data_IF_025964634156
#
_entry.id   IF_025964634156
#
_cell.length_a   1.000
_cell.length_b   1.000
_cell.length_c   1.000
_cell.angle_alpha   90.00
_cell.angle_beta   90.00
_cell.angle_gamma   90.00
#
_symmetry.space_group_name_H-M   'P 1'
#
loop_
_entity.id
_entity.type
_entity.pdbx_description
1 polymer ?
#
# COMPACT_ATOMS: atom_id res chain seq x y z
N UNK A 1 20.32 19.78 9.75
CA UNK A 1 18.79 19.84 9.46
C UNK A 1 18.56 19.24 7.63
N UNK A 2 19.91 19.88 6.94
CA UNK A 2 19.93 19.54 5.33
C UNK A 2 19.84 18.75 4.83
N UNK A 3 21.01 18.04 5.74
CA UNK A 3 20.82 16.38 5.42
C UNK A 3 19.80 15.47 6.03
N UNK A 4 18.88 15.66 6.24
CA UNK A 4 17.72 14.54 6.96
C UNK A 4 16.30 15.12 6.37
N UNK A 5 16.50 16.37 5.71
CA UNK A 5 15.15 17.26 4.80
C UNK A 5 15.79 16.64 3.20
N UNK A 6 17.10 16.64 2.85
CA UNK A 6 17.40 15.53 1.48
C UNK A 6 17.36 14.71 1.66
N UNK A 7 17.29 13.50 3.14
CA UNK A 7 16.89 12.07 3.19
C UNK A 7 15.57 11.96 3.18
N UNK A 8 14.76 12.80 3.60
CA UNK A 8 13.18 12.62 3.52
C UNK A 8 12.39 12.98 2.17
N UNK A 9 13.03 14.24 1.48
CA UNK A 9 12.45 14.21 0.06
C UNK A 9 13.19 13.01 -0.98
N UNK A 10 13.89 12.50 -0.69
CA UNK A 10 14.41 11.16 -1.60
C UNK A 10 13.31 10.25 -0.82
N UNK A 11 13.04 9.45 -0.07
CA UNK A 11 11.87 8.36 0.51
C UNK A 11 10.77 9.46 -0.11
N UNK A 12 10.39 10.10 -0.55
CA UNK A 12 9.10 10.91 -0.77
C UNK A 12 9.18 10.70 -2.01
N UNK A 13 10.42 10.96 -3.20
CA UNK A 13 10.25 10.49 -4.79
C UNK A 13 10.37 9.46 -4.50
N UNK A 14 10.77 8.15 -4.31
CA UNK A 14 11.05 6.44 -4.46
C UNK A 14 9.56 6.72 -4.09
N UNK A 15 8.92 7.16 -2.98
CA UNK A 15 7.32 6.52 -2.61
C UNK A 15 5.62 6.56 -3.89
N UNK A 16 6.78 8.11 -4.60
CA UNK A 16 5.77 8.56 -5.85
C UNK A 16 5.90 8.07 -6.75
N UNK A 17 7.60 7.68 -7.12
CA UNK A 17 7.34 6.69 -8.14
C UNK A 17 7.47 5.51 -8.13
N UNK A 18 7.20 4.90 -7.11
CA UNK A 18 6.69 3.15 -6.88
C UNK A 18 5.22 3.63 -6.87
N UNK A 19 4.74 4.42 -5.95
CA UNK A 19 3.27 4.72 -6.61
C UNK A 19 2.50 4.66 -7.58
N UNK A 20 2.92 5.56 -8.53
CA UNK A 20 3.09 5.45 -10.07
C UNK A 20 3.31 4.34 -11.14
N UNK A 21 4.22 4.07 -10.60
CA UNK A 21 4.48 1.65 -11.23
C UNK A 21 3.35 1.24 -10.48
N UNK A 22 2.98 1.40 -9.82
CA UNK A 22 1.49 0.37 -9.38
C UNK A 22 0.38 0.61 -9.25
N UNK A 23 0.03 1.81 -10.31
CA UNK A 23 -0.92 2.42 -10.92
C UNK A 23 -1.39 1.37 -12.00
N UNK A 24 -0.41 1.15 -12.97
CA UNK A 24 -0.47 0.16 -13.78
C UNK A 24 -0.21 -1.53 -13.68
N UNK A 25 -0.39 -2.13 -12.75
CA UNK A 25 -0.19 -3.12 -11.53
C UNK A 25 -1.80 -3.60 -11.73
N UNK A 26 -2.29 -2.65 -10.85
CA UNK A 26 -3.84 -2.54 -10.93
C UNK A 26 -4.49 -2.53 -12.21
N UNK A 27 -3.88 -1.86 -13.44
CA UNK A 27 -5.14 -2.13 -14.76
C UNK A 27 -4.29 -3.68 -14.94
N UNK A 28 -3.14 -3.75 -14.72
CA UNK A 28 -3.11 -5.60 -15.34
C UNK A 28 -3.84 -6.49 -14.47
N UNK A 29 -4.26 -6.25 -13.08
CA UNK A 29 -5.03 -7.04 -12.27
C UNK A 29 -6.52 -7.06 -12.31
N UNK A 30 -7.17 -5.63 -13.36
CA UNK A 30 -8.25 -5.89 -13.61
C UNK A 30 -8.08 -6.90 -14.67
N UNK A 31 -7.44 -6.71 -15.97
CA UNK A 31 -7.59 -7.57 -17.29
C UNK A 31 -7.18 -8.98 -17.22
N UNK A 32 -6.28 -9.24 -16.12
CA UNK A 32 -6.46 -10.80 -15.68
C UNK A 32 -7.90 -11.40 -15.07
N UNK A 33 -8.04 -10.64 -14.20
CA UNK A 33 -9.61 -10.70 -13.51
C UNK A 33 -10.62 -10.86 -14.62
N UNK A 34 -10.70 -9.88 -15.54
CA UNK A 34 -11.72 -9.97 -16.74
C UNK A 34 -11.67 -11.21 -17.15
N UNK A 35 -10.08 -11.12 -17.63
CA UNK A 35 -10.13 -12.64 -18.53
C UNK A 35 -10.27 -13.90 -18.16
N UNK A 36 -9.72 -13.58 -16.64
CA UNK A 36 -10.30 -15.19 -15.94
C UNK A 36 -11.62 -15.53 -15.99
N UNK A 37 -12.53 -14.69 -16.05
CA UNK A 37 -13.90 -14.39 -15.82
C UNK A 37 -14.83 -14.98 -17.44
N UNK A 38 -14.03 -14.30 -18.36
CA UNK A 38 -14.66 -14.69 -19.52
C UNK A 38 -14.30 -15.84 -20.04
N UNK A 39 -13.31 -16.64 -19.88
CA UNK A 39 -12.53 -18.20 -19.74
C UNK A 39 -13.35 -18.63 -19.10
N UNK A 40 -13.71 -18.76 -17.68
CA UNK A 40 -14.29 -19.47 -16.82
C UNK A 40 -15.83 -19.66 -17.12
N UNK A 41 -16.19 -18.26 -18.05
CA UNK A 41 -17.68 -18.60 -18.10
C UNK A 41 -18.47 -18.89 -19.53
N UNK A 42 -17.01 -18.70 -20.80
CA UNK A 42 -17.33 -18.95 -22.05
C UNK A 42 -17.03 -20.02 -22.49
N UNK A 43 -15.52 -20.62 -21.43
CA UNK A 43 -15.07 -22.03 -22.33
C UNK A 43 -15.47 -22.69 -21.31
N UNK A 44 -16.10 -22.74 -20.30
CA UNK A 44 -16.17 -23.89 -18.77
C UNK A 44 -14.60 -24.11 -18.29
N UNK A 45 -13.40 -23.42 -18.58
CA UNK A 45 -12.17 -23.79 -18.11
C UNK A 45 -11.98 -22.77 -16.65
N UNK A 46 -11.39 -23.45 -15.99
CA UNK A 46 -10.78 -22.87 -14.41
C UNK A 46 -9.66 -23.60 -14.37
N UNK A 47 -8.38 -22.31 -14.10
CA UNK A 47 -7.68 -23.25 -13.58
C UNK A 47 -6.76 -22.27 -12.55
N UNK A 48 -6.30 -22.93 -11.21
CA UNK A 48 -5.53 -22.13 -10.29
C UNK A 48 -5.24 -21.17 -10.39
N UNK A 49 -4.29 -21.76 -11.69
CA UNK A 49 -3.27 -20.56 -11.41
C UNK A 49 -3.13 -19.07 -12.15
N UNK A 50 -5.07 -19.02 -12.53
CA UNK A 50 -5.51 -17.83 -12.93
C UNK A 50 -5.71 -17.29 -11.38
N UNK A 51 -6.26 -17.48 -10.30
CA UNK A 51 -6.49 -17.38 -9.42
C UNK A 51 -5.75 -16.63 -8.27
N UNK A 52 -4.16 -17.64 -8.22
CA UNK A 52 -3.21 -17.57 -7.20
C UNK A 52 -2.82 -16.16 -8.05
N UNK A 53 -2.53 -16.28 -9.33
CA UNK A 53 -1.57 -14.63 -9.89
C UNK A 53 -2.48 -13.48 -9.33
N UNK A 54 -3.65 -13.74 -9.28
CA UNK A 54 -4.95 -12.69 -8.54
C UNK A 54 -3.89 -12.25 -7.46
N UNK A 55 -4.03 -12.84 -6.83
CA UNK A 55 -4.06 -12.95 -5.22
C UNK A 55 -2.52 -12.82 -4.89
N UNK A 56 -1.24 -13.19 -5.74
CA UNK A 56 0.15 -12.52 -5.34
C UNK A 56 0.09 -10.92 -6.37
N UNK A 57 -0.94 -10.96 -7.13
CA UNK A 57 -0.77 -9.62 -7.76
C UNK A 57 -1.36 -8.02 -6.79
N UNK A 58 -2.73 -9.05 -6.26
CA UNK A 58 -3.17 -7.60 -5.28
C UNK A 58 -2.43 -7.76 -4.25
N UNK A 59 -1.45 -8.94 -3.55
CA UNK A 59 -0.83 -8.59 -2.09
C UNK A 59 0.22 -7.68 -2.69
N UNK A 60 1.14 -7.70 -4.35
CA UNK A 60 2.26 -6.73 -4.13
C UNK A 60 1.11 -4.85 -4.52
N UNK A 61 0.74 -5.40 -5.28
CA UNK A 61 -0.19 -3.68 -5.37
C UNK A 61 -0.08 -2.93 -3.54
N UNK A 62 -0.80 -3.71 -2.73
CA UNK A 62 -1.08 -2.99 -1.78
C UNK A 62 -0.02 -3.12 -0.91
N UNK A 63 1.34 -3.81 -1.02
CA UNK A 63 2.33 -3.56 -0.17
C UNK A 63 2.99 -2.45 -0.24
N UNK A 64 3.27 -2.69 -1.75
CA UNK A 64 3.99 -0.92 -2.64
C UNK A 64 3.16 -0.05 -2.82
N UNK A 65 2.08 0.17 -2.55
CA UNK A 65 1.20 1.53 -2.58
C UNK A 65 1.06 1.95 -0.99
N UNK A 66 1.21 0.80 0.25
CA UNK A 66 1.43 0.98 1.98
C UNK A 66 1.90 2.71 1.65
N UNK A 67 3.89 2.57 0.95
CA UNK A 67 4.18 3.73 1.85
C UNK A 67 4.02 5.01 0.75
N UNK A 68 2.86 4.79 -0.31
CA UNK A 68 2.27 5.76 -1.29
C UNK A 68 1.47 6.66 -0.84
N UNK A 69 0.26 5.61 0.13
CA UNK A 69 -0.98 6.26 0.82
C UNK A 69 -0.60 6.89 2.07
N UNK A 70 0.69 6.32 2.41
CA UNK A 70 1.22 7.35 3.77
C UNK A 70 1.45 8.16 3.53
N UNK A 71 2.04 8.32 2.53
CA UNK A 71 2.84 9.63 1.75
C UNK A 71 1.61 10.82 2.17
N UNK A 72 0.14 10.96 1.23
CA UNK A 72 -0.37 11.15 0.60
C UNK A 72 -1.48 11.54 2.23
N UNK A 73 -1.21 10.71 3.45
CA UNK A 73 -2.02 10.86 4.40
C UNK A 73 -3.50 9.96 3.81
N UNK A 74 -3.49 9.23 2.93
CA UNK A 74 -4.70 8.39 2.94
C UNK A 74 -4.99 7.39 3.08
N UNK A 75 -3.83 6.76 4.10
CA UNK A 75 -3.91 5.56 4.97
C UNK A 75 -5.00 5.59 5.62
N UNK A 76 -6.19 4.70 5.95
CA UNK A 76 -7.28 4.50 7.12
C UNK A 76 -6.70 5.12 8.35
N UNK A 77 -7.66 6.06 8.72
CA UNK A 77 -7.48 6.53 10.42
C UNK A 77 -8.78 6.53 10.74
N UNK A 78 -8.54 6.12 11.79
CA UNK A 78 -10.19 6.18 12.57
C UNK A 78 -9.91 8.10 12.90
N UNK A 79 -10.72 8.97 11.90
CA UNK A 79 -10.58 9.97 12.18
C UNK A 79 -11.21 10.98 13.34
N UNK A 80 -12.51 10.40 14.46
CA UNK A 80 -12.95 10.55 14.99
C UNK A 80 -11.96 11.46 16.30
N UNK A 81 -10.80 11.40 16.79
CA UNK A 81 -10.23 12.13 17.56
C UNK A 81 -9.43 12.64 16.95
N UNK A 82 -8.19 12.28 16.07
CA UNK A 82 -7.40 12.94 15.59
C UNK A 82 -8.00 14.00 14.91
N UNK A 83 -8.91 14.20 14.05
CA UNK A 83 -9.39 15.49 13.45
C UNK A 83 -9.18 16.68 14.17
N UNK A 84 -9.55 16.59 16.11
CA UNK A 84 -9.56 17.66 16.63
C UNK A 84 -8.19 17.95 17.22
N UNK A 85 -7.45 17.20 16.79
CA UNK A 85 -5.68 17.44 17.39
C UNK A 85 -5.09 18.60 16.53
N UNK A 86 -4.29 19.11 17.14
CA UNK A 86 -2.97 20.36 16.41
C UNK A 86 -2.25 19.24 16.07
N UNK A 87 -1.63 19.49 14.41
CA UNK A 87 -0.73 18.84 13.93
C UNK A 87 0.58 18.32 14.63
N UNK A 88 0.97 18.90 15.32
CA UNK A 88 1.81 18.32 16.15
C UNK A 88 1.56 17.40 16.83
N UNK A 89 0.33 17.53 17.58
CA UNK A 89 -0.16 16.27 18.37
C UNK A 89 -0.19 14.99 17.27
N UNK A 90 -0.88 15.21 16.30
CA UNK A 90 -1.10 13.95 15.51
C UNK A 90 0.14 14.00 14.85
N UNK A 91 1.64 14.84 14.81
CA UNK A 91 2.86 13.90 13.98
C UNK A 91 2.97 13.04 15.31
N UNK A 92 2.68 13.62 16.86
CA UNK A 92 3.39 12.64 17.89
C UNK A 92 2.74 10.81 18.18
N UNK A 93 1.05 11.00 17.58
CA UNK A 93 0.65 10.05 17.48
C UNK A 93 1.32 9.10 16.73
N UNK A 94 1.22 9.61 15.24
CA UNK A 94 2.27 9.18 14.02
C UNK A 94 3.16 8.13 14.37
N UNK A 95 3.98 9.30 14.79
CA UNK A 95 5.38 8.73 15.47
C UNK A 95 5.43 7.13 16.36
N UNK A 96 4.74 7.06 17.77
CA UNK A 96 4.69 6.66 18.87
C UNK A 96 3.42 5.13 18.19
N UNK A 97 3.00 5.74 17.22
CA UNK A 97 2.08 4.51 16.78
C UNK A 97 2.58 3.79 15.43
N UNK A 98 3.72 4.04 14.66
CA UNK A 98 4.49 4.00 14.01
C UNK A 98 5.80 3.17 14.84
N UNK A 99 6.69 3.47 15.54
CA UNK A 99 7.20 2.87 15.95
C UNK A 99 6.79 1.70 17.23
N UNK A 100 5.82 1.62 18.03
CA UNK A 100 5.43 0.78 18.88
C UNK A 100 4.45 -0.45 18.59
N UNK A 101 3.51 -0.11 17.71
CA UNK A 101 2.59 -1.02 17.25
C UNK A 101 3.02 -1.40 15.46
N UNK A 102 3.30 -0.60 14.78
CA UNK A 102 3.53 -0.55 13.12
C UNK A 102 4.83 -1.45 13.15
N UNK A 103 6.27 -0.96 13.57
CA UNK A 103 7.39 -1.56 13.73
C UNK A 103 7.54 -2.88 13.57
N UNK A 104 6.79 -3.30 15.68
CA UNK A 104 7.69 -4.83 15.42
C UNK A 104 6.30 -5.81 14.87
N UNK A 105 5.69 -5.44 14.85
CA UNK A 105 3.95 -6.10 14.26
C UNK A 105 4.87 -6.48 13.17
N UNK A 106 5.42 -5.37 11.80
CA UNK A 106 6.07 -5.94 10.37
C UNK A 106 7.47 -6.48 10.59
N UNK A 107 8.20 -6.19 11.54
CA UNK A 107 9.69 -7.04 12.33
C UNK A 107 9.10 -8.60 12.68
N UNK A 108 7.98 -8.79 13.21
CA UNK A 108 7.15 -10.29 13.42
C UNK A 108 6.47 -10.76 12.33
N UNK A 109 6.25 -10.15 11.15
CA UNK A 109 5.75 -10.77 10.35
C UNK A 109 6.72 -11.15 9.33
N UNK A 110 7.88 -10.26 9.42
CA UNK A 110 8.92 -10.86 8.74
C UNK A 110 9.72 -12.04 9.04
N UNK A 111 9.41 -12.84 9.67
CA UNK A 111 10.48 -13.51 10.76
C UNK A 111 9.20 -14.74 10.79
#
# INVERSE_FOLDING_TARGET
MRLLLGLSRAIDALNEQVGKLTYWLILAAVLISAGNAIVRYSLNMSSNAWLEIQWYLFSFIFLFCAGYTLLHNQHVRIDVISGQLSSRARAWIDILGTVFFLMPMAIAIMW
#
